data_IF_958425224152
#
_entry.id   IF_958425224152
#
_cell.length_a   1.000
_cell.length_b   1.000
_cell.length_c   1.000
_cell.angle_alpha   90.00
_cell.angle_beta   90.00
_cell.angle_gamma   90.00
#
_symmetry.space_group_name_H-M   'P 1'
#
loop_
_entity.id
_entity.type
_entity.pdbx_description
1 polymer ?
#
# COMPACT_ATOMS: atom_id res chain seq x y z
N UNK A 1 -14.81 -44.50 39.17
CA UNK A 1 -13.27 -44.46 38.59
C UNK A 1 -12.70 -43.05 37.73
N UNK A 2 -13.46 -42.06 37.83
CA UNK A 2 -12.97 -40.72 37.55
C UNK A 2 -12.69 -40.11 38.56
N UNK A 3 -12.90 -40.09 39.87
CA UNK A 3 -12.09 -38.86 40.55
C UNK A 3 -10.42 -40.02 41.31
N UNK A 4 -10.26 -41.08 41.32
CA UNK A 4 -8.99 -41.99 41.17
C UNK A 4 -7.94 -41.27 40.06
N UNK A 5 -8.78 -41.04 38.55
CA UNK A 5 -7.41 -41.13 37.75
C UNK A 5 -7.33 -39.70 37.89
N UNK A 6 -8.22 -38.36 38.34
CA UNK A 6 -7.40 -37.22 38.82
C UNK A 6 -6.62 -37.47 39.66
N UNK A 7 -6.89 -37.95 40.38
CA UNK A 7 -6.52 -38.05 41.59
C UNK A 7 -4.39 -38.04 41.68
N UNK A 8 -4.73 -39.36 40.44
CA UNK A 8 -3.35 -39.74 40.19
C UNK A 8 -2.66 -38.64 38.82
N UNK A 9 -3.45 -38.39 37.95
CA UNK A 9 -3.10 -37.09 37.46
C UNK A 9 -2.25 -36.19 37.96
N UNK A 10 -2.71 -35.46 38.91
CA UNK A 10 -2.31 -34.72 40.27
C UNK A 10 -0.80 -35.04 41.43
N UNK A 11 -1.01 -36.17 41.46
CA UNK A 11 0.27 -36.81 41.90
C UNK A 11 1.53 -36.82 40.80
N UNK A 12 1.55 -36.90 39.64
CA UNK A 12 2.01 -37.08 38.62
C UNK A 12 2.27 -35.48 38.27
N UNK A 13 1.90 -34.59 38.39
CA UNK A 13 1.90 -32.97 37.81
C UNK A 13 2.84 -32.34 39.13
N UNK A 14 2.17 -32.59 40.68
CA UNK A 14 2.62 -32.25 42.01
C UNK A 14 4.29 -32.84 42.10
N UNK A 15 4.46 -34.27 41.43
CA UNK A 15 5.95 -35.07 41.61
C UNK A 15 7.10 -34.10 40.53
N UNK A 16 6.78 -33.06 39.11
CA UNK A 16 7.34 -32.33 38.53
C UNK A 16 7.71 -31.50 38.71
N UNK A 17 7.97 -30.70 40.31
CA UNK A 17 7.95 -29.56 40.88
C UNK A 17 9.29 -29.52 42.16
N UNK A 18 9.77 -30.39 42.06
CA UNK A 18 11.03 -30.17 43.50
C UNK A 18 11.88 -30.85 42.79
N UNK A 19 12.36 -30.71 42.07
CA UNK A 19 14.29 -30.90 41.77
C UNK A 19 14.56 -29.03 41.12
N UNK A 20 14.49 -28.26 42.04
CA UNK A 20 15.95 -27.03 41.59
C UNK A 20 17.04 -27.69 42.43
N UNK A 21 17.76 -28.64 41.96
CA UNK A 21 19.04 -29.19 42.03
C UNK A 21 19.72 -28.64 40.43
N UNK A 22 20.68 -27.75 41.03
CA UNK A 22 21.46 -27.52 40.06
C UNK A 22 22.31 -28.49 39.19
N UNK A 23 21.92 -28.49 38.18
CA UNK A 23 22.44 -29.42 37.07
C UNK A 23 23.97 -30.17 36.87
N UNK A 24 24.25 -30.87 38.21
CA UNK A 24 25.58 -31.45 38.01
C UNK A 24 26.06 -32.31 37.15
N UNK A 25 26.95 -32.02 36.42
CA UNK A 25 27.71 -32.51 35.08
C UNK A 25 27.23 -34.25 35.61
N UNK A 26 27.10 -34.80 34.56
CA UNK A 26 26.95 -36.55 34.53
C UNK A 26 28.44 -36.73 34.68
N UNK A 27 28.24 -38.38 35.21
CA UNK A 27 29.66 -39.18 35.70
C UNK A 27 30.70 -38.87 34.22
N UNK A 28 29.73 -39.46 33.29
CA UNK A 28 30.25 -39.94 31.50
C UNK A 28 31.01 -38.39 31.46
N UNK A 29 30.22 -37.31 31.58
CA UNK A 29 30.25 -35.69 30.84
C UNK A 29 31.75 -35.38 32.11
N UNK A 30 31.94 -35.61 33.42
CA UNK A 30 32.97 -35.13 34.58
C UNK A 30 34.00 -36.48 34.08
N UNK A 31 34.05 -37.29 33.46
CA UNK A 31 35.06 -38.47 33.09
C UNK A 31 35.71 -37.48 31.38
N UNK A 32 34.96 -37.16 30.31
CA UNK A 32 35.31 -36.33 29.46
C UNK A 32 36.08 -35.49 29.71
N UNK A 33 35.68 -34.50 31.15
CA UNK A 33 36.04 -33.06 30.95
C UNK A 33 37.45 -33.58 31.74
N UNK A 34 37.47 -34.41 32.52
CA UNK A 34 38.33 -34.64 33.46
C UNK A 34 40.14 -35.51 32.31
N UNK A 35 39.74 -35.77 31.01
CA UNK A 35 40.30 -36.44 30.14
C UNK A 35 40.41 -35.32 28.85
N UNK A 36 40.44 -34.02 28.91
CA UNK A 36 40.32 -33.09 28.07
C UNK A 36 41.39 -32.11 28.98
N UNK A 37 41.28 -31.77 30.37
CA UNK A 37 41.83 -31.43 31.39
C UNK A 37 43.72 -31.99 31.26
N UNK A 38 43.29 -33.22 31.32
CA UNK A 38 45.16 -34.11 31.59
C UNK A 38 45.78 -34.00 29.84
N UNK A 39 44.72 -33.56 28.57
CA UNK A 39 45.11 -33.24 27.31
C UNK A 39 45.69 -32.11 27.53
N UNK A 40 45.51 -30.65 27.83
CA UNK A 40 45.56 -29.80 28.67
C UNK A 40 46.88 -29.42 29.39
N UNK A 41 46.79 -30.26 30.37
CA UNK A 41 47.98 -30.32 31.58
C UNK A 41 49.32 -30.73 30.22
N UNK A 42 49.53 -31.82 29.10
CA UNK A 42 50.90 -32.18 29.14
C UNK A 42 51.31 -31.14 27.63
N UNK A 43 50.10 -30.04 27.50
CA UNK A 43 50.51 -29.13 26.35
C UNK A 43 50.05 -27.86 26.43
N UNK A 44 50.32 -27.22 27.30
CA UNK A 44 49.86 -25.98 27.99
C UNK A 44 49.71 -24.87 26.73
N UNK A 45 50.72 -24.54 25.89
CA UNK A 45 51.20 -23.83 24.88
C UNK A 45 49.92 -24.24 23.86
N UNK A 46 49.66 -25.06 23.46
CA UNK A 46 48.82 -25.56 22.13
C UNK A 46 47.58 -25.57 23.08
N UNK A 47 47.28 -24.92 24.25
CA UNK A 47 45.84 -24.59 24.84
C UNK A 47 45.93 -23.51 25.00
N UNK A 48 47.05 -22.77 24.84
CA UNK A 48 46.71 -20.99 25.11
C UNK A 48 46.71 -20.41 23.52
N UNK A 49 47.38 -20.96 22.66
CA UNK A 49 47.17 -21.32 21.38
C UNK A 49 45.70 -21.17 20.77
N UNK A 50 44.51 -22.22 20.81
CA UNK A 50 43.67 -22.67 20.88
C UNK A 50 42.73 -21.63 21.53
N UNK A 51 42.89 -20.80 22.85
CA UNK A 51 42.35 -19.95 23.76
C UNK A 51 41.87 -18.59 22.80
N UNK A 52 43.30 -17.95 22.46
CA UNK A 52 43.86 -17.00 21.49
C UNK A 52 42.95 -17.15 20.41
N UNK A 53 42.98 -18.02 20.03
CA UNK A 53 42.25 -18.12 18.81
C UNK A 53 40.78 -18.18 18.89
N UNK A 54 40.10 -18.57 19.77
CA UNK A 54 38.45 -18.50 20.00
C UNK A 54 38.79 -17.33 20.36
N UNK A 55 39.24 -16.75 21.31
CA UNK A 55 39.08 -15.16 21.62
C UNK A 55 39.19 -14.51 20.96
N UNK A 56 39.83 -14.29 19.78
CA UNK A 56 40.14 -13.56 18.07
C UNK A 56 38.65 -13.92 17.65
N UNK A 57 38.28 -14.92 17.51
CA UNK A 57 37.07 -15.84 16.54
C UNK A 57 35.87 -15.24 17.31
N UNK A 58 35.23 -14.99 18.72
CA UNK A 58 34.74 -14.01 19.63
C UNK A 58 34.10 -13.11 19.17
N UNK A 59 35.96 -12.11 19.43
CA UNK A 59 35.72 -10.87 19.17
C UNK A 59 35.59 -10.50 17.90
N UNK A 60 35.32 -11.05 16.47
CA UNK A 60 35.18 -10.74 15.60
C UNK A 60 33.67 -10.88 15.20
N UNK A 61 33.25 -12.17 16.12
CA UNK A 61 31.77 -12.17 16.09
C UNK A 61 30.71 -11.19 16.41
N UNK A 62 31.53 -10.87 18.03
CA UNK A 62 30.64 -9.61 18.33
C UNK A 62 30.95 -8.38 17.44
N UNK A 63 32.12 -8.06 16.52
CA UNK A 63 32.13 -6.75 15.77
C UNK A 63 31.26 -7.50 14.57
N UNK A 64 30.70 -8.26 14.23
CA UNK A 64 30.03 -8.49 12.93
C UNK A 64 28.49 -8.70 13.43
N UNK A 65 28.12 -9.05 14.67
CA UNK A 65 26.84 -9.00 15.28
C UNK A 65 26.61 -7.40 15.72
N UNK A 66 27.48 -6.42 15.75
CA UNK A 66 27.32 -4.82 15.86
C UNK A 66 27.15 -4.08 14.69
N UNK A 67 27.77 -4.66 13.85
CA UNK A 67 27.65 -4.36 12.21
C UNK A 67 26.62 -4.82 11.90
N UNK A 68 25.68 -6.12 12.09
CA UNK A 68 24.14 -6.08 11.74
C UNK A 68 23.33 -5.66 12.64
N UNK A 69 23.34 -5.18 14.07
CA UNK A 69 22.50 -4.56 14.83
C UNK A 69 22.41 -3.12 14.17
N UNK A 70 23.31 -2.39 13.78
CA UNK A 70 22.98 -1.51 12.80
C UNK A 70 22.77 -1.38 11.52
N UNK A 71 23.00 -2.31 11.04
CA UNK A 71 22.42 -2.55 9.41
C UNK A 71 20.87 -2.62 9.83
N UNK A 72 20.25 -3.70 10.77
CA UNK A 72 19.07 -3.81 11.17
C UNK A 72 18.20 -2.53 11.41
N UNK A 73 19.12 -2.06 12.09
CA UNK A 73 18.03 -0.51 12.60
C UNK A 73 17.83 -0.12 11.29
N UNK A 74 19.18 0.92 10.39
CA UNK A 74 19.19 1.73 9.41
C UNK A 74 17.92 1.43 8.14
N UNK A 75 17.72 -0.51 8.40
CA UNK A 75 16.87 -0.65 7.04
C UNK A 75 15.72 -0.31 7.57
N UNK A 76 15.44 -1.09 9.44
CA UNK A 76 13.59 -0.53 10.01
C UNK A 76 13.16 0.81 9.91
N UNK A 77 14.79 1.95 10.32
CA UNK A 77 14.73 2.80 9.62
C UNK A 77 13.94 3.57 8.62
N UNK A 78 14.65 3.18 7.69
CA UNK A 78 14.21 3.40 5.60
C UNK A 78 12.57 2.98 5.61
N UNK A 79 12.47 1.69 5.92
CA UNK A 79 11.03 0.97 6.16
C UNK A 79 9.97 1.93 6.51
N UNK A 80 10.57 2.49 7.34
CA UNK A 80 9.28 3.28 8.44
C UNK A 80 9.05 4.65 7.67
N UNK A 81 10.42 5.33 6.73
CA UNK A 81 10.43 6.18 6.31
C UNK A 81 9.42 6.07 4.96
N UNK A 82 9.75 4.55 4.52
CA UNK A 82 9.09 4.41 2.94
C UNK A 82 7.60 4.38 3.16
N UNK A 83 7.51 3.59 4.40
CA UNK A 83 6.02 3.39 4.76
C UNK A 83 5.11 4.65 5.22
N UNK A 84 5.58 5.87 5.76
CA UNK A 84 5.36 7.17 5.55
C UNK A 84 4.82 7.43 4.08
N UNK A 85 5.88 7.65 3.78
CA UNK A 85 5.75 8.27 2.21
C UNK A 85 4.47 7.66 1.43
N UNK A 86 4.34 5.97 1.66
CA UNK A 86 3.44 5.19 1.15
C UNK A 86 2.23 5.95 1.37
N UNK A 87 1.86 6.87 2.23
CA UNK A 87 0.62 6.82 2.93
C UNK A 87 0.10 8.20 2.64
N UNK A 88 1.40 9.08 2.53
CA UNK A 88 1.20 10.66 1.92
C UNK A 88 1.30 10.07 0.39
N UNK A 89 1.50 9.43 -0.31
CA UNK A 89 1.50 9.06 -1.78
C UNK A 89 -0.14 8.71 -1.85
N UNK A 90 -0.43 7.85 -1.32
CA UNK A 90 -2.18 7.26 -1.34
C UNK A 90 -3.05 8.36 -0.44
N UNK A 91 -2.90 9.27 0.14
CA UNK A 91 -3.76 10.34 0.46
C UNK A 91 -3.25 11.19 -0.45
N UNK A 92 -2.81 11.41 -0.82
CA UNK A 92 -2.55 12.39 -2.54
C UNK A 92 -3.38 12.19 -3.18
N UNK A 93 -3.25 10.42 -4.02
CA UNK A 93 -3.64 9.49 -4.74
C UNK A 93 -5.93 9.52 -4.53
N UNK A 94 -5.61 9.86 -3.32
CA UNK A 94 -6.98 9.37 -2.95
C UNK A 94 -7.91 10.99 -2.92
N UNK A 95 -7.12 11.88 -2.79
CA UNK A 95 -7.38 13.24 -2.63
C UNK A 95 -7.52 13.95 -4.23
N UNK A 96 -7.23 13.33 -5.01
CA UNK A 96 -6.69 13.45 -6.49
C UNK A 96 -8.17 13.00 -7.02
N UNK A 97 -8.22 11.50 -7.19
CA UNK A 97 -9.25 10.75 -7.36
C UNK A 97 -10.57 11.40 -6.97
N UNK A 98 -10.73 11.89 -5.36
CA UNK A 98 -12.07 12.47 -5.09
C UNK A 98 -12.18 13.90 -6.53
N UNK A 99 -11.07 14.90 -6.68
CA UNK A 99 -11.32 15.79 -7.19
C UNK A 99 -11.29 15.61 -9.10
N UNK A 100 -11.07 14.83 -9.17
CA UNK A 100 -11.13 14.63 -10.72
C UNK A 100 -12.16 14.04 -11.21
N UNK A 101 -13.06 14.96 -12.26
CA UNK A 101 -14.40 14.51 -12.42
C UNK A 101 -14.41 13.24 -13.02
N UNK A 102 -14.95 12.19 -12.40
CA UNK A 102 -15.47 10.79 -12.73
C UNK A 102 -16.14 10.94 -14.51
N UNK A 103 -15.34 10.16 -15.16
CA UNK A 103 -15.64 10.01 -17.01
C UNK A 103 -16.74 9.05 -16.57
N UNK A 104 -16.84 8.41 -15.65
CA UNK A 104 -18.04 7.47 -15.23
C UNK A 104 -19.92 8.01 -14.85
N UNK A 105 -20.68 8.23 -16.05
CA UNK A 105 -22.01 8.85 -15.55
C UNK A 105 -22.87 8.32 -14.24
N UNK A 106 -22.83 8.84 -13.09
CA UNK A 106 -23.59 8.54 -12.31
C UNK A 106 -24.79 7.82 -12.45
N UNK A 107 -25.39 7.01 -11.58
CA UNK A 107 -26.89 6.72 -11.48
C UNK A 107 -27.91 7.89 -11.77
N UNK A 108 -28.78 8.28 -12.31
CA UNK A 108 -29.84 9.28 -12.17
C UNK A 108 -29.90 10.43 -13.33
N UNK A 109 -30.64 11.31 -13.34
CA UNK A 109 -30.27 12.53 -14.24
C UNK A 109 -29.32 13.27 -14.28
N UNK A 110 -28.29 13.05 -15.42
CA UNK A 110 -26.96 13.52 -15.51
C UNK A 110 -27.37 15.05 -17.02
N UNK A 111 -26.49 15.81 -16.93
CA UNK A 111 -26.42 16.83 -18.07
C UNK A 111 -25.16 16.81 -18.71
N UNK A 112 -24.69 16.53 -19.76
CA UNK A 112 -23.32 16.62 -20.64
C UNK A 112 -23.40 17.44 -21.23
N UNK A 113 -22.27 18.65 -21.30
CA UNK A 113 -22.28 19.34 -22.59
C UNK A 113 -20.97 18.57 -23.51
N UNK A 114 -21.59 18.38 -24.22
CA UNK A 114 -21.06 17.84 -25.87
C UNK A 114 -20.17 18.96 -26.61
N UNK A 115 -19.22 18.45 -27.83
CA UNK A 115 -19.33 19.46 -28.69
C UNK A 115 -18.93 18.97 -29.67
N UNK A 116 -19.81 19.20 -30.72
CA UNK A 116 -19.43 19.01 -32.05
C UNK A 116 -18.34 18.50 -32.91
N UNK A 117 -18.31 17.35 -34.28
CA UNK A 117 -17.27 16.77 -34.68
C UNK A 117 -16.66 17.74 -35.54
N UNK A 118 -15.20 17.28 -35.12
CA UNK A 118 -14.08 18.06 -35.34
C UNK A 118 -13.20 17.18 -35.93
N UNK A 119 -12.25 17.44 -37.20
CA UNK A 119 -11.21 16.82 -37.28
C UNK A 119 -10.10 17.39 -36.74
N UNK A 120 -9.57 18.16 -36.81
CA UNK A 120 -8.49 18.87 -36.07
C UNK A 120 -9.08 20.01 -34.80
N UNK A 121 -9.22 19.46 -33.67
CA UNK A 121 -9.30 19.72 -32.63
C UNK A 121 -8.13 19.69 -31.70
N UNK A 122 -7.39 21.11 -31.90
CA UNK A 122 -6.34 20.68 -29.96
C UNK A 122 -6.69 21.04 -28.96
N UNK A 123 -7.33 19.77 -28.35
CA UNK A 123 -7.99 20.02 -26.94
C UNK A 123 -7.00 20.59 -25.49
N UNK A 124 -5.83 20.51 -26.23
CA UNK A 124 -4.37 20.15 -25.02
C UNK A 124 -4.10 21.35 -24.89
N UNK A 125 -4.07 22.46 -25.70
CA UNK A 125 -4.58 23.82 -25.30
C UNK A 125 -5.33 24.52 -24.10
N UNK A 126 -6.77 23.70 -23.70
CA UNK A 126 -7.96 24.51 -23.05
C UNK A 126 -7.76 22.99 -22.16
N UNK A 127 -7.38 22.14 -22.37
CA UNK A 127 -6.91 21.23 -20.35
C UNK A 127 -6.78 21.86 -19.40
N UNK A 128 -5.89 22.68 -19.57
CA UNK A 128 -5.54 23.85 -18.08
C UNK A 128 -7.01 24.42 -17.71
N UNK A 129 -7.99 24.33 -18.29
CA UNK A 129 -9.54 24.98 -17.81
C UNK A 129 -10.33 24.33 -17.42
N UNK A 130 -10.28 22.90 -18.13
CA UNK A 130 -11.48 21.67 -18.38
C UNK A 130 -11.02 20.60 -17.71
N UNK A 131 -11.99 20.47 -16.73
CA UNK A 131 -11.56 19.17 -15.35
C UNK A 131 -11.84 18.29 -16.16
N UNK A 132 -12.17 17.56 -17.47
CA UNK A 132 -12.39 16.24 -17.74
C UNK A 132 -13.06 16.49 -19.67
N UNK A 133 -12.05 16.70 -19.97
CA UNK A 133 -12.24 15.75 -22.01
C UNK A 133 -12.33 14.71 -22.09
N UNK A 134 -13.59 13.97 -22.62
CA UNK A 134 -13.55 12.12 -23.19
C UNK A 134 -13.62 12.56 -24.69
N UNK A 135 -12.72 12.04 -25.49
CA UNK A 135 -12.94 12.03 -26.47
C UNK A 135 -13.33 10.48 -26.89
N UNK A 136 -14.10 10.64 -27.79
CA UNK A 136 -14.93 9.49 -28.28
C UNK A 136 -15.10 9.11 -29.65
N UNK A 137 -14.64 8.38 -30.91
CA UNK A 137 -14.52 7.90 -32.36
C UNK A 137 -15.94 7.27 -31.86
N UNK A 138 -16.38 8.25 -32.84
CA UNK A 138 -17.67 7.73 -33.35
C UNK A 138 -18.18 7.90 -34.77
N UNK A 139 -18.32 6.99 -36.07
CA UNK A 139 -18.02 6.77 -37.14
C UNK A 139 -17.36 7.32 -37.96
N UNK A 140 -15.72 7.50 -37.83
CA UNK A 140 -14.61 8.05 -38.23
C UNK A 140 -14.44 9.57 -38.04
N UNK A 141 -15.56 9.92 -36.75
CA UNK A 141 -15.25 11.75 -36.28
C UNK A 141 -15.07 11.47 -34.65
N UNK A 142 -14.65 12.25 -34.14
CA UNK A 142 -14.10 12.58 -32.71
C UNK A 142 -15.64 13.24 -31.79
N UNK A 143 -15.91 13.18 -31.14
CA UNK A 143 -16.59 13.68 -29.90
C UNK A 143 -16.54 13.69 -29.00
N UNK A 144 -16.14 15.35 -28.54
CA UNK A 144 -15.63 15.71 -27.23
C UNK A 144 -16.40 16.08 -26.12
N UNK A 145 -16.76 15.25 -24.84
CA UNK A 145 -17.68 15.17 -23.64
C UNK A 145 -16.86 16.12 -22.77
N UNK A 146 -17.26 17.68 -22.24
CA UNK A 146 -16.26 17.84 -21.46
C UNK A 146 -17.34 18.11 -20.06
N UNK A 147 -17.15 17.18 -19.31
CA UNK A 147 -17.93 16.87 -18.00
C UNK A 147 -19.29 16.54 -17.99
N UNK A 148 -19.40 16.37 -16.53
CA UNK A 148 -21.29 16.32 -16.52
C UNK A 148 -21.13 16.96 -15.32
N UNK A 149 -22.71 17.27 -15.52
CA UNK A 149 -23.15 18.00 -14.14
C UNK A 149 -24.75 17.39 -13.56
N UNK A 150 -24.96 18.08 -12.42
CA UNK A 150 -26.10 17.41 -12.40
C UNK A 150 -27.78 18.49 -12.17
N UNK A 151 -27.10 19.70 -12.28
CA UNK A 151 -28.18 20.76 -12.78
C UNK A 151 -27.82 21.30 -14.43
N UNK A 152 -29.03 21.60 -14.57
CA UNK A 152 -29.27 21.90 -15.96
C UNK A 152 -28.84 23.63 -16.31
N UNK A 153 -29.11 24.55 -15.24
CA UNK A 153 -28.56 25.85 -15.50
C UNK A 153 -26.91 25.80 -15.79
N UNK A 154 -26.41 25.13 -14.57
CA UNK A 154 -25.26 24.76 -14.84
C UNK A 154 -24.76 24.50 -15.87
N UNK A 155 -24.91 23.02 -16.63
CA UNK A 155 -24.56 22.74 -17.92
C UNK A 155 -24.96 23.80 -18.84
N UNK A 156 -25.59 24.60 -19.25
CA UNK A 156 -25.65 25.65 -19.85
C UNK A 156 -24.97 26.71 -19.49
N UNK A 157 -24.49 27.16 -18.56
CA UNK A 157 -23.75 28.32 -18.31
C UNK A 157 -22.68 27.81 -18.79
N UNK A 158 -21.86 26.40 -18.22
CA UNK A 158 -20.59 25.84 -18.94
C UNK A 158 -20.93 25.96 -20.42
N UNK A 159 -21.75 25.65 -21.06
CA UNK A 159 -21.62 25.39 -22.37
C UNK A 159 -21.72 26.36 -23.12
N UNK A 160 -22.31 27.91 -22.67
CA UNK A 160 -22.03 29.65 -22.99
C UNK A 160 -20.01 29.66 -23.25
N UNK A 161 -19.65 29.16 -21.61
CA UNK A 161 -18.54 29.35 -21.79
C UNK A 161 -17.84 29.15 -22.85
N UNK A 162 -17.98 27.65 -22.67
CA UNK A 162 -16.86 27.44 -24.25
C UNK A 162 -17.38 27.72 -25.24
N UNK A 163 -18.36 28.24 -25.55
CA UNK A 163 -19.04 28.85 -26.96
C UNK A 163 -17.94 30.03 -27.11
N UNK A 164 -18.01 31.06 -25.98
CA UNK A 164 -17.19 32.13 -25.69
C UNK A 164 -15.54 31.87 -26.05
N UNK A 165 -15.13 30.61 -25.60
CA UNK A 165 -13.66 29.95 -25.82
C UNK A 165 -13.43 29.64 -27.57
N UNK A 166 -14.29 29.87 -28.21
CA UNK A 166 -14.70 29.71 -29.72
C UNK A 166 -14.70 28.42 -30.31
N UNK A 167 -15.66 27.61 -29.53
CA UNK A 167 -16.26 26.35 -29.65
C UNK A 167 -17.96 26.74 -29.77
N UNK A 168 -18.50 27.03 -30.94
CA UNK A 168 -19.84 27.62 -31.23
C UNK A 168 -20.46 26.52 -31.25
N UNK A 169 -20.30 25.31 -31.57
CA UNK A 169 -21.05 24.24 -31.67
C UNK A 169 -21.37 23.58 -30.46
N UNK A 170 -21.19 23.74 -29.39
CA UNK A 170 -21.20 23.40 -28.04
C UNK A 170 -22.84 23.12 -27.49
N UNK A 171 -23.31 22.30 -26.96
CA UNK A 171 -24.53 21.82 -26.23
C UNK A 171 -24.18 21.14 -25.27
N UNK A 172 -25.70 20.89 -24.51
CA UNK A 172 -26.23 19.68 -23.56
C UNK A 172 -27.05 19.15 -23.49
N UNK A 173 -26.45 17.69 -23.52
CA UNK A 173 -27.29 16.39 -23.33
C UNK A 173 -28.03 15.73 -21.88
N UNK A 174 -28.95 14.89 -22.29
CA UNK A 174 -29.69 14.74 -20.87
C UNK A 174 -28.97 13.44 -21.03
N UNK A 175 -28.58 12.62 -19.77
CA UNK A 175 -28.58 11.18 -19.74
C UNK A 175 -29.20 11.06 -18.60
N UNK A 176 -30.11 9.67 -18.59
CA UNK A 176 -30.72 9.45 -17.67
C UNK A 176 -30.37 7.77 -17.71
N UNK A 177 -29.37 7.25 -16.58
CA UNK A 177 -29.02 6.17 -15.68
C UNK A 177 -28.23 5.41 -17.09
N UNK A 178 -27.04 6.57 -17.86
CA UNK A 178 -26.43 6.52 -18.48
C UNK A 178 -27.03 6.29 -19.87
N UNK A 179 -28.27 6.59 -20.12
CA UNK A 179 -28.93 6.62 -21.52
C UNK A 179 -29.19 7.42 -22.12
N UNK A 180 -28.62 8.49 -23.51
CA UNK A 180 -28.66 9.48 -23.75
C UNK A 180 -30.27 9.66 -24.11
N UNK A 181 -30.80 10.78 -23.88
CA UNK A 181 -32.22 11.48 -23.89
C UNK A 181 -32.05 12.11 -25.55
N UNK A 182 -32.84 11.53 -26.34
CA UNK A 182 -32.91 11.76 -27.72
C UNK A 182 -33.85 12.83 -27.84
N UNK A 183 -34.59 13.13 -27.41
CA UNK A 183 -36.10 14.10 -27.40
C UNK A 183 -35.08 15.33 -26.40
N UNK A 184 -34.17 15.85 -25.67
CA UNK A 184 -34.05 16.31 -24.66
C UNK A 184 -33.23 17.54 -25.76
N UNK A 185 -33.93 18.63 -24.90
CA UNK A 185 -33.16 20.19 -25.78
C UNK A 185 -33.19 21.41 -24.30
N UNK A 186 -31.72 21.23 -24.08
CA UNK A 186 -31.80 22.04 -22.99
C UNK A 186 -32.66 23.78 -22.98
N UNK A 187 -32.78 24.35 -24.21
CA UNK A 187 -33.18 25.66 -24.86
C UNK A 187 -34.66 25.63 -24.61
N UNK A 188 -35.35 24.57 -24.83
CA UNK A 188 -36.64 24.28 -24.95
C UNK A 188 -37.29 24.60 -23.25
N UNK A 189 -36.33 23.32 -22.79
CA UNK A 189 -36.77 23.08 -21.33
C UNK A 189 -35.90 24.85 -20.23
N UNK A 190 -35.54 25.39 -21.11
CA UNK A 190 -35.28 26.62 -19.90
C UNK A 190 -36.54 27.47 -20.43
N UNK A 191 -37.16 27.73 -21.79
CA UNK A 191 -37.66 28.79 -22.13
C UNK A 191 -38.93 28.33 -21.62
N UNK A 192 -39.28 27.15 -20.81
CA UNK A 192 -40.73 26.63 -20.17
C UNK A 192 -40.73 27.86 -18.83
#
# INVERSE_FOLDING_TARGET
MKQILVAFLTLIFIGSFISAEAQTLSKSEKKALKKEIKTYKKDPEKWVRMMNKQKSTVKGLEDEIDALKLQLKEAKDKNKELQTKMSILNDKYTNLLNTMPSTKLPMGTVYQVQMGYYQYLDLVSFNNKLKVVKAEEIDGAKRYVIGHFDDLMDAVQFSNDIKALGISDAFVSQYIDGNRNMDFDALEVISR
#
